data_IF_021139637589
#
_entry.id   IF_021139637589
#
_cell.length_a   1.000
_cell.length_b   1.000
_cell.length_c   1.000
_cell.angle_alpha   90.00
_cell.angle_beta   90.00
_cell.angle_gamma   90.00
#
_symmetry.space_group_name_H-M   'P 1'
#
loop_
_entity.id
_entity.type
_entity.pdbx_description
1 polymer ?
#
# COMPACT_ATOMS: atom_id res chain seq x y z
N UNK A 1 42.15 58.44 -39.31
CA UNK A 1 43.24 58.52 -38.10
C UNK A 1 42.64 57.87 -37.18
N UNK A 2 44.10 56.80 -36.77
CA UNK A 2 44.07 56.01 -35.43
C UNK A 2 44.13 56.73 -33.94
N UNK A 3 42.60 55.78 -33.25
CA UNK A 3 43.08 55.73 -32.10
C UNK A 3 43.02 54.67 -30.80
N UNK A 4 43.88 54.41 -30.61
CA UNK A 4 44.56 53.24 -29.54
C UNK A 4 44.01 54.31 -28.21
N UNK A 5 43.32 53.41 -27.38
CA UNK A 5 43.50 53.31 -25.97
C UNK A 5 42.67 52.35 -25.27
N UNK A 6 43.18 51.82 -24.14
CA UNK A 6 43.31 50.78 -23.24
C UNK A 6 41.66 50.68 -22.63
N UNK A 7 41.01 49.55 -22.32
CA UNK A 7 39.80 49.78 -21.02
C UNK A 7 40.42 47.88 -20.53
N UNK A 8 40.52 47.75 -18.84
CA UNK A 8 40.90 47.01 -18.72
C UNK A 8 39.80 46.22 -17.98
N UNK A 9 39.01 45.06 -18.31
CA UNK A 9 38.59 44.37 -17.43
C UNK A 9 38.51 42.97 -17.14
N UNK A 10 38.60 43.12 -16.09
CA UNK A 10 38.99 41.71 -15.45
C UNK A 10 37.40 40.62 -15.07
N UNK A 11 37.53 39.45 -15.74
CA UNK A 11 36.07 38.64 -15.57
C UNK A 11 36.44 37.36 -14.99
N UNK A 12 36.75 37.43 -13.65
CA UNK A 12 36.71 35.97 -12.90
C UNK A 12 35.47 35.24 -12.93
N UNK A 13 35.13 35.10 -14.32
CA UNK A 13 33.83 33.47 -14.39
C UNK A 13 33.59 33.10 -13.26
N UNK A 14 32.64 33.01 -11.98
CA UNK A 14 32.25 32.19 -11.66
C UNK A 14 31.41 31.16 -12.18
N UNK A 15 31.65 29.83 -12.28
CA UNK A 15 30.83 28.49 -12.67
C UNK A 15 30.19 28.28 -11.51
N UNK A 16 29.03 28.66 -11.34
CA UNK A 16 28.07 27.53 -10.45
C UNK A 16 27.47 26.75 -11.58
N UNK A 17 28.33 25.31 -11.25
CA UNK A 17 27.44 24.14 -11.45
C UNK A 17 26.33 23.91 -10.75
N UNK A 18 25.02 23.90 -11.30
CA UNK A 18 23.90 23.18 -11.45
C UNK A 18 23.96 22.00 -10.66
N UNK A 19 23.96 21.23 -9.53
CA UNK A 19 24.00 19.81 -9.14
C UNK A 19 22.88 19.80 -9.24
N UNK A 20 22.23 18.75 -10.34
CA UNK A 20 20.97 18.52 -10.51
C UNK A 20 21.17 16.79 -9.43
N UNK A 21 20.00 17.46 -8.19
CA UNK A 21 19.52 16.91 -7.09
C UNK A 21 18.48 15.78 -7.72
N UNK A 22 19.35 14.50 -7.65
CA UNK A 22 18.47 13.13 -7.95
C UNK A 22 17.94 13.10 -6.59
N UNK A 23 16.50 13.47 -6.87
CA UNK A 23 15.54 13.22 -6.37
C UNK A 23 15.13 11.80 -5.98
N UNK A 24 15.29 10.84 -4.69
CA UNK A 24 14.74 9.62 -4.46
C UNK A 24 13.37 9.36 -4.82
N UNK A 25 12.77 8.69 -5.26
CA UNK A 25 11.06 8.36 -5.33
C UNK A 25 10.89 7.66 -4.47
N UNK A 26 10.11 8.24 -3.72
CA UNK A 26 9.58 7.55 -2.91
C UNK A 26 8.21 6.21 -3.04
N UNK A 27 8.65 5.04 -2.57
CA UNK A 27 7.74 4.56 -3.18
C UNK A 27 6.72 4.40 -2.27
N UNK A 28 5.56 4.94 -2.81
CA UNK A 28 4.05 4.92 -1.91
C UNK A 28 3.28 3.31 -1.76
N UNK A 29 3.63 2.93 -0.14
CA UNK A 29 3.25 1.98 0.07
C UNK A 29 1.80 1.81 0.41
N UNK A 30 1.29 0.49 0.97
CA UNK A 30 -0.82 0.70 1.14
C UNK A 30 -0.63 1.02 2.35
N UNK A 31 0.17 0.96 3.33
CA UNK A 31 0.58 1.41 5.04
C UNK A 31 0.97 3.12 4.57
N UNK A 32 1.20 3.59 3.42
CA UNK A 32 1.42 4.98 3.25
C UNK A 32 0.01 6.01 2.78
N UNK A 33 -0.54 4.85 1.70
CA UNK A 33 -1.87 4.98 1.50
C UNK A 33 -3.32 5.32 2.73
N UNK A 34 -2.96 4.14 3.19
CA UNK A 34 -4.49 4.35 4.75
C UNK A 34 -3.84 6.01 5.32
N UNK A 35 -2.65 5.62 5.10
CA UNK A 35 -2.27 7.54 6.21
C UNK A 35 -2.90 8.59 5.65
N UNK A 36 -3.13 9.17 4.31
CA UNK A 36 -3.45 9.85 3.30
C UNK A 36 -5.30 10.16 4.17
N UNK A 37 -5.24 11.62 4.01
CA UNK A 37 -6.88 11.50 4.08
C UNK A 37 -7.87 10.75 3.16
N UNK A 38 -8.74 10.88 3.76
CA UNK A 38 -10.00 10.01 2.99
C UNK A 38 -9.95 8.83 3.17
N UNK A 39 -8.69 8.29 2.89
CA UNK A 39 -7.92 6.62 2.94
C UNK A 39 -8.25 6.04 4.21
N UNK A 40 -7.72 6.79 5.24
CA UNK A 40 -7.51 7.13 6.68
C UNK A 40 -8.98 6.99 7.53
N UNK A 41 -9.70 7.97 6.98
CA UNK A 41 -11.56 8.12 7.47
C UNK A 41 -11.95 6.53 6.59
N UNK A 42 -12.13 6.30 5.71
CA UNK A 42 -12.43 4.73 5.10
C UNK A 42 -11.92 3.46 5.85
N UNK A 43 -10.24 3.58 6.06
CA UNK A 43 -9.93 2.40 6.71
C UNK A 43 -10.44 2.32 8.71
N UNK A 44 -10.57 3.72 9.04
CA UNK A 44 -11.19 3.74 10.19
C UNK A 44 -12.87 3.44 10.56
N UNK A 45 -13.56 4.00 9.64
CA UNK A 45 -14.89 3.15 9.33
C UNK A 45 -15.00 1.50 9.51
N UNK A 46 -14.23 1.10 8.70
CA UNK A 46 -14.31 -0.25 8.22
C UNK A 46 -13.18 -0.93 8.95
N UNK A 47 -12.59 -0.68 9.72
CA UNK A 47 -12.23 -1.55 11.02
C UNK A 47 -12.75 -1.33 12.26
N UNK A 48 -13.96 -0.20 12.37
CA UNK A 48 -14.48 -0.14 13.76
C UNK A 48 -15.54 -0.99 14.28
N UNK A 49 -15.29 -1.26 15.82
CA UNK A 49 -16.28 -2.73 15.87
C UNK A 49 -15.61 -3.99 16.18
N UNK A 50 -14.46 -3.99 15.40
CA UNK A 50 -13.82 -5.37 14.94
C UNK A 50 -13.45 -5.73 15.94
N UNK A 51 -13.77 -6.70 16.69
CA UNK A 51 -13.38 -6.98 17.82
C UNK A 51 -12.36 -8.00 17.38
N UNK A 52 -11.10 -8.49 18.39
CA UNK A 52 -9.80 -9.11 18.52
C UNK A 52 -9.39 -8.53 16.78
N UNK A 53 -9.52 -7.19 16.37
CA UNK A 53 -8.60 -7.13 15.78
C UNK A 53 -7.08 -6.49 15.91
N UNK A 54 -5.70 -7.01 15.46
CA UNK A 54 -4.56 -6.94 16.07
C UNK A 54 -3.82 -5.34 15.96
N UNK A 55 -3.12 -4.72 17.05
CA UNK A 55 -2.54 -3.22 16.81
C UNK A 55 -2.40 -2.53 15.46
N UNK A 56 -1.71 -3.59 14.77
CA UNK A 56 -1.07 -3.57 13.29
C UNK A 56 -2.07 -3.06 12.26
N UNK A 57 -3.27 -4.12 12.36
CA UNK A 57 -4.53 -4.00 11.62
C UNK A 57 -5.25 -3.21 11.78
N UNK A 58 -5.53 -2.86 13.44
CA UNK A 58 -6.23 -1.87 13.42
C UNK A 58 -5.77 -0.14 12.80
N UNK A 59 -4.23 -0.19 13.10
CA UNK A 59 -3.39 1.49 12.67
C UNK A 59 -3.38 1.70 10.83
N UNK A 60 -3.25 0.10 10.06
CA UNK A 60 -3.16 -0.01 9.28
C UNK A 60 -1.92 0.13 9.05
N UNK A 61 -0.87 -0.05 9.72
CA UNK A 61 0.78 0.26 9.72
C UNK A 61 1.11 -1.28 10.03
N UNK A 62 1.50 -1.95 8.83
CA UNK A 62 2.48 -2.94 8.48
C UNK A 62 2.98 -3.44 7.65
N UNK A 63 4.15 -4.14 7.33
CA UNK A 63 4.82 -4.77 5.95
C UNK A 63 3.87 -4.54 4.92
N UNK A 64 4.14 -3.43 3.94
CA UNK A 64 2.93 -3.58 3.14
C UNK A 64 3.75 -2.90 1.28
N UNK A 65 3.25 -3.33 0.95
CA UNK A 65 3.48 -3.31 -0.58
C UNK A 65 2.59 -2.05 -1.30
N UNK A 66 3.31 -1.30 -2.80
CA UNK A 66 2.33 -0.30 -3.10
C UNK A 66 1.15 -1.02 -3.88
N UNK A 67 0.17 0.05 -3.67
CA UNK A 67 -1.78 -0.35 -3.54
C UNK A 67 -1.38 -0.09 -5.17
N UNK A 68 -2.25 -0.99 -5.84
CA UNK A 68 -2.88 -1.21 -7.24
C UNK A 68 -4.31 -0.51 -7.54
N UNK A 69 -4.78 0.16 -9.01
CA UNK A 69 -5.44 0.61 -9.35
C UNK A 69 -5.89 -0.84 -10.11
N UNK A 70 -7.62 -1.36 -9.63
CA UNK A 70 -8.05 -2.19 -10.95
C UNK A 70 -9.30 -1.78 -10.93
N UNK A 71 -9.91 -2.22 -11.89
CA UNK A 71 -11.15 -2.18 -12.22
C UNK A 71 -12.21 -3.89 -11.95
N UNK A 72 -12.95 -3.98 -11.33
CA UNK A 72 -14.22 -4.57 -10.80
C UNK A 72 -15.30 -4.41 -11.36
N UNK A 73 -15.87 -5.63 -12.03
CA UNK A 73 -17.11 -5.14 -12.51
C UNK A 73 -17.20 -3.91 -12.78
N UNK A 74 -17.26 -3.60 -13.64
CA UNK A 74 -17.05 -2.44 -14.21
C UNK A 74 -16.94 -1.06 -12.99
N UNK A 75 -16.15 -1.17 -11.57
CA UNK A 75 -16.40 0.12 -10.51
C UNK A 75 -14.85 -0.24 -10.62
N UNK A 76 -14.07 1.08 -10.55
CA UNK A 76 -12.42 0.85 -10.02
C UNK A 76 -11.93 0.99 -8.69
N UNK A 77 -11.25 -0.04 -7.97
CA UNK A 77 -10.77 -0.06 -6.41
C UNK A 77 -9.18 0.12 -6.87
N UNK A 78 -8.98 1.39 -5.44
CA UNK A 78 -7.35 0.85 -5.36
C UNK A 78 -7.04 -0.56 -4.14
N UNK A 79 -6.27 -1.15 -4.98
CA UNK A 79 -6.52 -2.51 -4.11
C UNK A 79 -5.06 -2.69 -3.44
N UNK A 80 -4.67 -3.00 -2.10
CA UNK A 80 -3.43 -3.15 -1.42
C UNK A 80 -4.02 -4.23 -0.58
N UNK A 81 -1.99 -4.47 0.02
CA UNK A 81 -1.88 -5.29 1.26
C UNK A 81 -1.10 -4.92 2.01
N UNK A 82 -1.38 -5.56 3.50
CA UNK A 82 -0.27 -4.99 4.67
C UNK A 82 -0.06 -6.51 5.22
N UNK A 83 0.73 -6.96 6.01
CA UNK A 83 0.84 -7.91 7.10
C UNK A 83 1.45 -7.40 8.23
N UNK A 84 1.49 -8.44 9.35
CA UNK A 84 1.67 -7.91 10.52
C UNK A 84 3.75 -8.11 10.42
N UNK A 85 4.74 -7.27 10.96
CA UNK A 85 5.57 -7.26 10.82
C UNK A 85 6.37 -8.49 11.32
N UNK A 86 7.59 -9.05 10.81
CA UNK A 86 7.99 -10.75 11.05
C UNK A 86 7.11 -11.73 11.25
N UNK A 87 5.76 -11.49 10.27
CA UNK A 87 5.09 -12.79 10.37
C UNK A 87 3.71 -12.56 9.47
N UNK A 88 4.45 -12.68 8.61
CA UNK A 88 3.62 -12.03 7.26
C UNK A 88 3.04 -13.25 6.10
N UNK A 89 3.59 -14.18 6.21
CA UNK A 89 2.76 -15.26 5.79
C UNK A 89 1.79 -15.65 6.22
N UNK A 90 1.75 -15.65 7.74
CA UNK A 90 0.88 -16.32 8.53
C UNK A 90 -0.36 -15.17 8.84
N UNK A 91 0.04 -13.92 8.83
CA UNK A 91 -1.20 -12.99 9.33
C UNK A 91 -0.90 -11.42 8.10
N UNK A 92 -1.64 -11.24 7.15
CA UNK A 92 -1.61 -10.34 6.22
C UNK A 92 -3.51 -9.71 6.16
N UNK A 93 -3.41 -8.67 5.42
CA UNK A 93 -4.50 -8.38 5.90
C UNK A 93 -5.07 -7.65 3.99
N UNK A 94 -5.93 -7.85 2.79
CA UNK A 94 -6.15 -6.94 1.24
C UNK A 94 -6.87 -6.45 1.87
N UNK A 95 -6.81 -5.46 1.27
CA UNK A 95 -7.89 -4.14 0.89
C UNK A 95 -7.94 -3.59 0.18
N UNK A 96 -9.43 -3.35 -0.48
CA UNK A 96 -10.10 -2.52 -1.79
C UNK A 96 -10.72 -1.34 -1.16
N UNK A 97 -9.98 -0.11 -1.29
CA UNK A 97 -10.87 1.22 -1.61
C UNK A 97 -11.30 1.18 -2.61
N UNK A 98 -12.56 1.68 -2.63
CA UNK A 98 -13.66 2.65 -3.81
C UNK A 98 -12.66 3.84 -3.84
N UNK A 99 -12.31 4.36 -5.59
CA UNK A 99 -11.91 5.83 -6.16
C UNK A 99 -12.36 6.37 -5.50
N UNK A 100 -13.18 6.86 -5.25
CA UNK A 100 -13.97 7.97 -4.70
C UNK A 100 -13.71 8.07 -2.84
N UNK A 101 -12.70 7.31 -2.05
CA UNK A 101 -12.68 7.04 -1.04
C UNK A 101 -13.82 6.87 0.31
N UNK A 102 -14.47 7.02 -0.41
CA UNK A 102 -16.06 6.97 0.44
C UNK A 102 -16.16 5.53 1.47
N UNK A 103 -15.36 4.33 0.91
CA UNK A 103 -15.59 3.21 1.15
C UNK A 103 -14.69 2.18 1.19
N UNK A 104 -14.07 1.36 2.53
CA UNK A 104 -13.21 0.38 1.97
C UNK A 104 -13.93 -0.77 2.70
N UNK A 105 -13.24 -1.80 2.03
CA UNK A 105 -14.03 -3.33 2.72
C UNK A 105 -11.99 -4.22 2.33
N UNK A 106 -12.31 -4.83 3.87
CA UNK A 106 -10.83 -5.85 3.93
C UNK A 106 -11.28 -7.11 3.82
N UNK A 107 -10.03 -8.47 4.29
CA UNK A 107 -10.23 -9.22 4.75
C UNK A 107 -8.49 -9.55 5.59
N UNK A 108 -8.87 -9.49 6.88
CA UNK A 108 -7.75 -10.13 7.51
C UNK A 108 -7.73 -11.60 7.06
N UNK A 109 -6.57 -12.41 6.99
CA UNK A 109 -6.48 -13.58 6.76
C UNK A 109 -5.42 -13.87 8.08
N UNK A 110 -5.68 -15.15 8.64
CA UNK A 110 -4.63 -15.59 10.06
C UNK A 110 -4.33 -16.97 9.74
N UNK A 111 -3.14 -17.62 9.21
CA UNK A 111 -3.31 -19.00 8.86
C UNK A 111 -2.31 -19.57 10.25
N UNK A 112 -2.74 -20.68 10.92
CA UNK A 112 -1.89 -21.22 12.24
C UNK A 112 -0.36 -21.67 12.24
N UNK A 113 0.05 -20.89 12.65
CA UNK A 113 1.45 -21.16 13.29
C UNK A 113 1.42 -22.22 12.99
N UNK A 114 1.85 -23.84 12.00
CA UNK A 114 2.75 -25.28 12.37
C UNK A 114 2.97 -25.34 10.71
N UNK A 115 3.45 -27.01 11.02
CA UNK A 115 4.64 -27.31 9.72
C UNK A 115 3.21 -27.64 8.61
N UNK A 116 2.40 -28.34 9.00
CA UNK A 116 1.10 -28.84 8.20
C UNK A 116 0.34 -27.34 7.64
N UNK A 117 0.63 -26.63 7.97
CA UNK A 117 0.26 -25.05 7.07
C UNK A 117 1.02 -23.81 6.29
N UNK A 118 2.39 -24.86 6.20
CA UNK A 118 3.38 -24.80 5.30
C UNK A 118 3.03 -25.26 3.73
N UNK A 119 2.41 -26.15 3.55
CA UNK A 119 1.72 -26.61 2.69
C UNK A 119 0.82 -26.84 1.92
N UNK A 120 0.13 -26.61 3.12
CA UNK A 120 -1.35 -26.59 3.53
C UNK A 120 -2.07 -24.95 3.81
N UNK A 121 -1.63 -23.78 3.25
CA UNK A 121 -2.22 -22.30 4.42
C UNK A 121 -3.64 -22.38 4.56
N UNK A 122 -4.38 -22.96 3.25
CA UNK A 122 -6.09 -22.61 3.03
C UNK A 122 -6.60 -23.40 3.86
N UNK A 123 -6.60 -24.80 4.49
CA UNK A 123 -6.36 -25.71 5.07
C UNK A 123 -6.86 -25.13 6.48
N UNK A 124 -5.72 -24.14 7.27
CA UNK A 124 -5.62 -23.49 8.35
C UNK A 124 -5.87 -22.14 8.19
N UNK A 125 -6.58 -21.82 7.70
CA UNK A 125 -6.49 -19.74 7.26
C UNK A 125 -8.52 -19.74 7.88
N UNK A 126 -7.82 -18.55 8.54
CA UNK A 126 -9.19 -17.89 9.63
C UNK A 126 -8.94 -16.45 8.51
N UNK A 127 -10.94 -16.47 8.64
CA UNK A 127 -10.94 -15.01 7.35
C UNK A 127 -11.96 -14.00 8.53
N UNK A 128 -11.22 -12.89 9.03
CA UNK A 128 -12.27 -11.83 9.17
C UNK A 128 -12.66 -10.98 8.43
N UNK A 129 -13.72 -10.85 7.98
CA UNK A 129 -14.03 -9.38 7.28
C UNK A 129 -14.38 -8.28 7.32
N UNK A 130 -13.71 -7.05 7.24
CA UNK A 130 -13.71 -6.05 7.38
C UNK A 130 -14.67 -4.85 6.36
N UNK A 131 -15.48 -3.75 7.29
CA UNK A 131 -16.43 -3.30 6.24
C UNK A 131 -17.53 -3.57 5.34
N UNK A 132 -17.81 -4.92 5.95
CA UNK A 132 -19.59 -5.79 6.00
C UNK A 132 -19.50 -5.83 4.31
N UNK A 133 -18.05 -6.71 3.73
CA UNK A 133 -18.39 -6.89 1.83
C UNK A 133 -19.46 -8.32 1.49
N UNK A 134 -19.85 -7.54 0.35
CA UNK A 134 -21.11 -8.49 -0.21
C UNK A 134 -20.53 -10.09 -0.47
N UNK A 135 -20.86 -10.62 -1.17
CA UNK A 135 -20.31 -11.70 -2.13
C UNK A 135 -19.45 -11.70 -3.26
N UNK A 136 -19.51 -10.40 -3.58
CA UNK A 136 -19.04 -9.92 -4.86
C UNK A 136 -17.47 -9.38 -4.42
N UNK A 137 -17.53 -8.33 -3.37
CA UNK A 137 -16.49 -7.76 -2.97
C UNK A 137 -15.70 -8.52 -2.16
N UNK A 138 -16.56 -10.09 -1.29
CA UNK A 138 -15.31 -10.81 -0.89
C UNK A 138 -14.60 -11.36 -1.99
N UNK A 139 -15.29 -11.81 -3.07
CA UNK A 139 -14.38 -12.54 -4.40
C UNK A 139 -13.26 -11.67 -5.09
N UNK A 140 -13.67 -10.54 -5.02
CA UNK A 140 -12.07 -9.15 -5.15
C UNK A 140 -11.25 -9.31 -3.99
N UNK A 141 -11.75 -9.39 -3.02
CA UNK A 141 -10.53 -9.57 -2.16
C UNK A 141 -9.79 -10.86 -2.15
N UNK A 142 -10.51 -12.32 -2.30
CA UNK A 142 -9.98 -13.63 -2.14
C UNK A 142 -9.16 -13.36 -3.24
N UNK A 143 -9.44 -13.66 -4.71
CA UNK A 143 -8.54 -13.41 -6.13
C UNK A 143 -7.32 -12.84 -5.57
N UNK A 144 -6.60 -11.50 -4.48
CA UNK A 144 -5.55 -11.31 -4.45
C UNK A 144 -4.42 -12.30 -4.05
N UNK A 145 -4.89 -13.40 -3.31
CA UNK A 145 -4.19 -14.39 -2.81
C UNK A 145 -4.54 -15.78 -2.77
N UNK A 146 -5.75 -15.91 -3.61
CA UNK A 146 -5.54 -17.28 -3.81
C UNK A 146 -5.29 -17.23 -5.57
N UNK A 147 -5.19 -16.55 -6.03
CA UNK A 147 -3.83 -16.71 -7.34
C UNK A 147 -2.61 -17.17 -6.72
N UNK A 148 -2.15 -16.73 -5.38
CA UNK A 148 -0.61 -17.84 -5.28
C UNK A 148 -0.46 -19.15 -5.46
N UNK A 149 -0.50 -20.40 -6.32
CA UNK A 149 0.11 -21.13 -6.03
C UNK A 149 0.51 -21.77 -4.55
N UNK A 150 1.15 -21.16 -4.05
CA UNK A 150 1.11 -22.07 -2.50
C UNK A 150 -0.37 -21.61 -1.66
N UNK A 151 -1.56 -20.91 -1.78
CA UNK A 151 -2.50 -21.07 -1.49
C UNK A 151 -3.01 -21.91 -1.72
N UNK A 152 -2.49 -23.35 -1.49
CA UNK A 152 -3.47 -24.42 -1.58
C UNK A 152 -4.45 -25.32 -0.61
#
# INVERSE_FOLDING_TARGET
MTGQNALRCAIFGALLSLSAGSVAQQIVTTSDVIQQPGYQTSWQNMVKGQARLPGWARKGMGTSTPAQSLSWKGQNYLVGNLCKPHDCANNFLIVAFKEDKSQAWGVRVEVANKPEAIDHPKKYAKYQWLGKPDEDMKALLKKQFESNPDWK
#
